data_IF_121766160850
#
_entry.id   IF_121766160850
#
_cell.length_a   1.000
_cell.length_b   1.000
_cell.length_c   1.000
_cell.angle_alpha   90.00
_cell.angle_beta   90.00
_cell.angle_gamma   90.00
#
_symmetry.space_group_name_H-M   'P 1'
#
loop_
_entity.id
_entity.type
_entity.pdbx_description
1 polymer ?
#
# COMPACT_ATOMS: atom_id res chain seq x y z
N UNK A 1 20.07 51.14 -21.61
CA UNK A 1 19.52 49.33 -21.70
C UNK A 1 20.77 48.86 -20.87
N UNK A 2 20.52 48.40 -19.82
CA UNK A 2 21.33 47.24 -19.25
C UNK A 2 20.58 46.32 -19.38
N UNK A 3 20.28 45.42 -20.30
CA UNK A 3 19.83 43.91 -20.30
C UNK A 3 20.69 43.20 -19.33
N UNK A 4 20.62 42.51 -17.98
CA UNK A 4 21.48 42.00 -17.19
C UNK A 4 21.22 40.60 -17.43
N UNK A 5 22.38 39.66 -18.16
CA UNK A 5 22.99 38.89 -18.54
C UNK A 5 23.08 37.93 -17.53
N UNK A 6 22.14 37.79 -16.34
CA UNK A 6 22.30 36.63 -15.47
C UNK A 6 23.60 35.47 -15.86
N UNK A 7 24.15 35.36 -15.35
CA UNK A 7 25.11 34.35 -15.16
C UNK A 7 24.79 32.73 -15.55
N UNK A 8 25.01 32.18 -17.03
CA UNK A 8 24.30 30.86 -17.16
C UNK A 8 24.41 29.69 -15.26
N UNK A 9 25.11 29.68 -14.51
CA UNK A 9 25.04 29.43 -13.19
C UNK A 9 23.77 29.68 -12.52
N UNK A 10 23.59 30.93 -12.30
CA UNK A 10 22.71 31.89 -11.26
C UNK A 10 21.42 31.50 -11.94
N UNK A 11 21.31 31.23 -13.33
CA UNK A 11 20.20 30.87 -13.82
C UNK A 11 19.38 29.71 -13.04
N UNK A 12 20.28 28.81 -13.56
CA UNK A 12 20.15 27.32 -13.35
C UNK A 12 19.66 27.67 -11.73
N UNK A 13 20.51 27.96 -11.09
CA UNK A 13 20.43 28.03 -9.74
C UNK A 13 19.10 28.60 -9.03
N UNK A 14 18.71 29.50 -9.41
CA UNK A 14 17.02 30.40 -9.48
C UNK A 14 16.12 29.47 -10.13
N UNK A 15 16.37 28.37 -11.14
CA UNK A 15 15.48 27.98 -12.41
C UNK A 15 15.28 26.46 -10.95
N UNK A 16 16.58 25.79 -10.44
CA UNK A 16 16.54 24.83 -9.30
C UNK A 16 15.32 25.19 -8.15
N UNK A 17 16.15 26.30 -7.56
CA UNK A 17 15.38 26.96 -6.18
C UNK A 17 13.60 26.87 -6.14
N UNK A 18 13.09 27.77 -7.74
CA UNK A 18 11.81 28.11 -7.72
C UNK A 18 11.40 26.66 -8.43
N UNK A 19 12.17 25.43 -8.72
CA UNK A 19 11.27 24.44 -8.97
C UNK A 19 11.23 23.56 -7.57
N UNK A 20 12.17 23.85 -6.50
CA UNK A 20 11.83 23.28 -5.67
C UNK A 20 10.62 23.72 -4.15
N UNK A 21 10.80 24.89 -4.53
CA UNK A 21 9.71 25.55 -4.32
C UNK A 21 8.52 25.11 -4.64
N UNK A 22 8.36 25.05 -5.83
CA UNK A 22 6.64 24.57 -6.53
C UNK A 22 6.53 23.42 -6.05
N UNK A 23 7.46 22.25 -5.77
CA UNK A 23 7.13 20.97 -5.57
C UNK A 23 6.57 21.19 -4.12
N UNK A 24 7.75 21.82 -3.19
CA UNK A 24 7.12 22.27 -1.51
C UNK A 24 5.59 22.23 -1.62
N UNK A 25 5.04 23.63 -2.44
CA UNK A 25 3.56 23.72 -1.72
C UNK A 25 2.68 23.16 -2.89
N UNK A 26 3.20 22.56 -3.77
CA UNK A 26 2.01 21.79 -4.41
C UNK A 26 2.14 20.36 -3.44
N UNK A 27 3.20 19.87 -2.74
CA UNK A 27 3.05 18.44 -2.17
C UNK A 27 2.46 19.12 -0.94
N UNK A 28 2.44 20.16 0.06
CA UNK A 28 1.59 20.55 0.87
C UNK A 28 0.08 20.51 0.79
N UNK A 29 0.07 21.26 -0.61
CA UNK A 29 -1.38 21.26 -0.55
C UNK A 29 -2.17 19.87 -1.45
N UNK A 30 -1.14 19.01 -1.76
CA UNK A 30 -1.50 17.46 -2.05
C UNK A 30 -1.78 16.44 -0.80
N UNK A 31 -1.20 16.89 -0.07
CA UNK A 31 -1.48 16.08 1.72
C UNK A 31 -2.70 16.98 2.39
N UNK A 32 -2.92 18.15 2.37
CA UNK A 32 -4.20 18.50 2.65
C UNK A 32 -5.12 17.69 2.46
N UNK A 33 -5.07 17.48 0.69
CA UNK A 33 -5.95 16.76 -0.42
C UNK A 33 -6.16 15.27 0.28
N UNK A 34 -5.31 14.71 0.63
CA UNK A 34 -5.18 13.17 1.00
C UNK A 34 -5.85 13.19 2.38
N UNK A 35 -6.40 14.52 3.23
CA UNK A 35 -6.53 14.58 4.55
C UNK A 35 -8.32 15.21 4.25
N UNK A 36 -8.59 15.17 2.94
CA UNK A 36 -9.66 16.16 2.79
C UNK A 36 -10.40 15.53 1.02
N UNK A 37 -11.47 15.00 1.36
CA UNK A 37 -11.43 14.06 -0.30
C UNK A 37 -12.46 15.54 -0.96
N UNK A 38 -12.04 16.55 -1.39
CA UNK A 38 -12.84 16.99 -2.45
C UNK A 38 -11.64 17.67 -3.77
N UNK A 39 -12.17 17.33 -5.08
CA UNK A 39 -12.05 17.68 -6.41
C UNK A 39 -10.93 19.05 -6.29
N UNK A 40 -9.65 18.07 -7.15
CA UNK A 40 -8.63 19.36 -7.97
C UNK A 40 -7.97 18.34 -9.12
N UNK A 41 -8.38 18.03 -9.70
CA UNK A 41 -7.78 17.60 -10.84
C UNK A 41 -6.74 18.27 -11.50
N UNK A 42 -7.05 19.47 -11.35
CA UNK A 42 -5.82 20.35 -11.66
C UNK A 42 -4.89 20.65 -10.93
N UNK A 43 -4.80 20.22 -9.70
CA UNK A 43 -3.18 20.04 -9.13
C UNK A 43 -2.92 18.78 -9.26
N UNK A 44 -3.60 17.54 -9.40
CA UNK A 44 -2.63 16.44 -9.68
C UNK A 44 -2.09 16.22 -10.59
N UNK A 45 -2.81 16.91 -12.46
CA UNK A 45 -2.35 17.18 -13.09
C UNK A 45 -1.20 17.89 -13.10
N UNK A 46 -0.80 18.87 -12.85
CA UNK A 46 0.63 19.98 -12.52
C UNK A 46 1.78 19.19 -11.73
N UNK A 47 1.41 18.46 -10.18
CA UNK A 47 1.93 17.78 -9.52
C UNK A 47 2.44 17.00 -10.41
N UNK A 48 2.09 15.85 -11.61
CA UNK A 48 2.52 14.55 -12.22
C UNK A 48 3.05 15.31 -13.03
N UNK A 49 3.05 16.29 -13.87
CA UNK A 49 4.09 17.63 -14.64
C UNK A 49 5.29 17.80 -13.85
N UNK A 50 4.99 18.07 -12.83
CA UNK A 50 6.79 18.30 -11.93
C UNK A 50 6.98 16.96 -11.33
N UNK A 51 6.27 15.92 -11.35
CA UNK A 51 7.37 14.62 -10.97
C UNK A 51 7.99 14.09 -11.92
N UNK A 52 7.73 14.53 -13.74
CA UNK A 52 7.91 13.97 -14.51
C UNK A 52 9.78 14.67 -14.58
N UNK A 53 9.98 15.77 -13.95
CA UNK A 53 11.66 16.30 -14.28
C UNK A 53 12.66 15.40 -13.54
N UNK A 54 13.43 15.34 -13.77
CA UNK A 54 14.83 14.43 -13.09
C UNK A 54 15.19 15.27 -11.78
N UNK A 55 15.27 14.17 -10.64
CA UNK A 55 15.42 14.58 -9.26
C UNK A 55 14.41 15.17 -8.43
N UNK A 56 12.84 15.84 -9.10
CA UNK A 56 11.74 16.00 -8.45
C UNK A 56 11.15 14.77 -7.22
N UNK A 57 11.16 13.05 -7.85
CA UNK A 57 10.47 12.29 -6.91
C UNK A 57 11.54 12.30 -5.71
N UNK A 58 12.59 12.41 -6.23
CA UNK A 58 13.61 12.29 -4.54
C UNK A 58 13.85 13.53 -3.93
N UNK A 59 13.18 14.25 -4.46
CA UNK A 59 13.23 15.80 -3.34
C UNK A 59 11.74 15.67 -2.70
N UNK A 60 10.63 15.16 -3.34
CA UNK A 60 9.08 15.08 -2.83
C UNK A 60 9.51 13.93 -1.73
N UNK A 61 9.80 12.65 -2.25
CA UNK A 61 10.29 11.63 -0.93
C UNK A 61 10.63 12.51 0.03
N UNK A 62 11.78 12.99 -0.49
CA UNK A 62 12.13 13.20 1.39
C UNK A 62 11.43 14.54 2.11
N UNK A 63 11.20 15.51 1.08
CA UNK A 63 10.35 16.33 1.71
C UNK A 63 8.88 15.45 2.51
N UNK A 64 8.16 14.60 2.06
CA UNK A 64 7.22 14.04 2.95
C UNK A 64 7.72 12.98 3.68
N UNK A 65 8.64 12.42 3.58
CA UNK A 65 9.16 11.58 4.57
C UNK A 65 9.21 12.26 5.81
N UNK A 66 10.05 13.46 5.96
CA UNK A 66 10.34 14.54 7.09
C UNK A 66 8.69 15.12 7.81
N UNK A 67 7.08 15.18 6.90
CA UNK A 67 6.75 15.16 6.91
C UNK A 67 5.90 14.87 7.89
N UNK A 68 5.89 12.93 7.36
CA UNK A 68 5.10 12.06 7.98
C UNK A 68 6.06 11.74 9.33
N UNK A 69 7.11 12.29 9.30
CA UNK A 69 7.93 11.56 10.76
C UNK A 69 7.22 12.94 12.06
N UNK A 70 6.74 14.16 11.15
CA UNK A 70 7.24 15.40 12.42
C UNK A 70 5.40 15.25 12.74
N UNK A 71 4.29 14.30 11.63
CA UNK A 71 2.90 14.86 12.08
C UNK A 71 2.08 13.60 11.66
N UNK A 72 2.35 12.58 11.02
CA UNK A 72 1.99 11.60 11.35
C UNK A 72 2.70 10.05 12.21
N UNK A 73 3.55 10.02 12.40
CA UNK A 73 4.47 9.12 12.87
C UNK A 73 4.50 9.63 14.64
N UNK A 74 3.33 9.94 15.29
CA UNK A 74 3.57 10.54 16.56
C UNK A 74 2.69 9.43 17.33
N UNK A 75 3.21 9.19 18.60
CA UNK A 75 2.22 8.70 19.64
C UNK A 75 0.67 8.55 19.98
N UNK A 76 0.21 10.15 19.63
CA UNK A 76 -1.06 10.11 19.60
C UNK A 76 -2.01 9.64 18.98
N UNK A 77 -1.10 9.62 17.63
CA UNK A 77 -2.15 8.74 16.65
C UNK A 77 -2.43 7.12 16.55
N UNK A 78 -3.65 7.11 16.63
CA UNK A 78 -4.25 5.85 16.13
C UNK A 78 -3.48 5.36 15.09
N UNK A 79 -3.14 4.01 15.56
CA UNK A 79 -2.71 2.80 14.40
C UNK A 79 -3.73 2.69 12.66
N UNK A 80 -5.56 2.35 13.20
CA UNK A 80 -6.12 3.06 12.34
C UNK A 80 -6.15 4.39 11.27
N UNK A 81 -5.39 5.31 11.91
CA UNK A 81 -5.84 6.29 11.15
C UNK A 81 -4.28 6.50 10.38
N UNK A 82 -3.38 6.13 11.11
CA UNK A 82 -1.65 5.95 10.22
C UNK A 82 -2.27 4.80 8.48
N UNK A 83 -2.65 3.56 8.99
CA UNK A 83 -3.18 2.74 8.42
C UNK A 83 -3.99 3.39 6.65
N UNK A 84 -5.00 3.87 7.70
CA UNK A 84 -5.80 4.96 6.46
C UNK A 84 -5.27 5.95 5.56
N UNK A 85 -4.60 6.46 6.28
CA UNK A 85 -3.88 7.45 5.23
C UNK A 85 -2.70 6.84 4.77
N UNK A 86 -2.00 6.22 4.82
CA UNK A 86 -1.16 4.55 4.09
C UNK A 86 -1.57 4.48 2.72
N UNK A 87 -2.95 4.23 3.31
CA UNK A 87 -3.37 3.64 2.07
C UNK A 87 -3.92 4.69 1.00
N UNK A 88 -4.55 5.69 1.35
CA UNK A 88 -4.75 6.79 0.65
C UNK A 88 -3.58 7.59 0.04
N UNK A 89 -2.37 7.47 0.81
CA UNK A 89 -1.17 7.70 0.27
C UNK A 89 -0.63 7.08 -1.28
N UNK A 90 -0.96 5.30 -0.98
CA UNK A 90 -0.64 4.45 -1.86
C UNK A 90 -1.75 4.55 -3.41
N UNK A 91 -2.83 5.03 -3.03
CA UNK A 91 -3.84 5.44 -4.06
C UNK A 91 -3.70 6.77 -4.78
N UNK A 92 -3.42 7.58 -4.12
CA UNK A 92 -2.60 9.13 -4.68
C UNK A 92 -1.22 8.78 -5.41
N UNK A 93 0.09 7.91 -5.01
CA UNK A 93 0.65 7.62 -5.62
C UNK A 93 0.88 6.55 -6.64
N UNK A 94 -0.42 6.28 -6.64
CA UNK A 94 -0.15 5.06 -8.08
C UNK A 94 -0.74 5.98 -9.13
N UNK A 95 -1.45 7.05 -9.29
CA UNK A 95 -2.15 7.63 -10.45
C UNK A 95 -0.78 8.91 -10.85
N UNK A 96 -0.52 9.43 -9.39
CA UNK A 96 0.56 10.68 -9.99
C UNK A 96 2.37 10.08 -10.03
N UNK A 97 2.65 8.94 -9.40
CA UNK A 97 4.19 8.58 -10.04
C UNK A 97 4.20 7.21 -10.02
N UNK A 98 3.89 6.69 -11.70
CA UNK A 98 4.26 5.60 -12.21
C UNK A 98 5.43 4.56 -11.89
N UNK A 99 6.62 5.20 -11.41
CA UNK A 99 7.88 4.60 -11.20
C UNK A 99 7.97 4.19 -9.43
N UNK A 100 6.72 4.27 -9.22
CA UNK A 100 7.23 4.26 -7.14
C UNK A 100 8.11 4.56 -6.48
N UNK A 101 8.98 5.42 -6.74
CA UNK A 101 9.87 5.92 -6.32
C UNK A 101 9.89 7.09 -4.85
N UNK A 102 8.72 7.44 -5.09
CA UNK A 102 8.21 8.30 -3.78
C UNK A 102 7.66 7.86 -2.85
N UNK A 103 6.74 6.95 -3.23
CA UNK A 103 6.44 5.57 -2.38
C UNK A 103 7.51 4.76 -1.28
N UNK A 104 8.51 4.48 -2.18
CA UNK A 104 9.21 3.78 -1.54
C UNK A 104 10.16 4.36 -0.41
N UNK A 105 10.70 5.77 -0.91
CA UNK A 105 11.09 6.39 0.02
C UNK A 105 10.23 7.01 1.55
N UNK A 106 8.88 6.85 1.33
CA UNK A 106 8.07 7.01 2.80
C UNK A 106 7.50 5.59 2.92
N UNK A 107 7.48 5.10 2.26
CA UNK A 107 7.09 3.54 3.26
C UNK A 107 8.30 2.84 4.37
N UNK A 108 9.10 2.76 3.79
CA UNK A 108 10.66 2.68 4.91
C UNK A 108 9.53 3.21 6.45
N UNK A 109 9.83 4.40 6.54
CA UNK A 109 9.77 4.62 7.58
C UNK A 109 8.42 4.49 8.36
N UNK A 110 7.01 4.31 7.66
CA UNK A 110 6.06 3.75 8.14
C UNK A 110 6.06 2.27 8.49
N UNK A 111 6.80 1.50 8.03
CA UNK A 111 6.91 0.17 8.02
C UNK A 111 7.52 -0.03 9.25
N UNK A 112 8.19 0.77 9.78
CA UNK A 112 9.18 0.57 10.62
C UNK A 112 8.93 1.18 12.17
N UNK A 113 7.98 2.03 11.87
CA UNK A 113 6.93 2.75 13.05
C UNK A 113 5.79 1.27 13.53
N UNK A 114 5.03 0.29 12.66
CA UNK A 114 4.09 -0.04 13.00
C UNK A 114 4.87 -1.70 13.45
N UNK A 115 5.77 -1.45 13.27
CA UNK A 115 6.67 -3.21 13.06
C UNK A 115 6.77 -3.57 14.76
N UNK A 116 6.68 -2.83 15.87
CA UNK A 116 7.09 -3.04 17.26
C UNK A 116 5.65 -3.62 17.87
N UNK A 117 3.99 -3.51 17.77
CA UNK A 117 3.41 -3.89 18.49
C UNK A 117 2.17 -4.49 17.82
N UNK A 118 2.00 -4.16 16.58
CA UNK A 118 0.97 -3.38 15.79
C UNK A 118 0.34 -4.43 14.61
N UNK A 119 1.27 -5.17 14.44
CA UNK A 119 0.60 -6.56 13.51
C UNK A 119 -0.42 -6.84 13.42
N UNK A 120 -1.13 -7.15 14.94
CA UNK A 120 -2.83 -7.82 15.10
C UNK A 120 -3.82 -6.26 14.34
N UNK A 121 -3.22 -5.41 14.80
CA UNK A 121 -4.21 -4.05 14.36
C UNK A 121 -4.26 -3.82 12.69
N UNK A 122 -3.12 -4.32 12.60
CA UNK A 122 -2.76 -4.12 11.08
C UNK A 122 -3.36 -5.57 10.52
N UNK A 123 -3.48 -6.20 10.61
CA UNK A 123 -4.31 -7.40 10.10
C UNK A 123 -5.62 -7.65 10.63
N UNK A 124 -6.05 -7.28 11.31
CA UNK A 124 -7.32 -6.73 11.70
C UNK A 124 -7.99 -5.87 10.61
N UNK A 125 -7.44 -4.13 10.26
CA UNK A 125 -7.85 -3.86 9.85
C UNK A 125 -7.59 -3.89 8.31
N UNK A 126 -7.02 -5.12 7.55
CA UNK A 126 -7.15 -5.33 6.24
C UNK A 126 -8.40 -6.02 6.33
N UNK A 127 -8.74 -7.07 7.27
CA UNK A 127 -9.81 -7.99 7.53
C UNK A 127 -10.91 -7.31 7.41
N UNK A 128 -11.17 -5.71 7.70
CA UNK A 128 -12.33 -4.93 8.21
C UNK A 128 -12.88 -4.50 6.87
N UNK A 129 -12.19 -4.96 5.66
CA UNK A 129 -12.33 -4.89 4.35
C UNK A 129 -12.85 -3.95 3.46
N UNK A 130 -12.26 -3.22 3.65
CA UNK A 130 -12.33 -1.87 3.32
C UNK A 130 -11.86 -2.08 1.24
N UNK A 131 -13.28 -2.23 0.41
CA UNK A 131 -13.63 -2.62 -0.63
C UNK A 131 -12.48 -2.34 -1.46
N UNK A 132 -11.85 -1.08 -1.29
CA UNK A 132 -10.93 -0.69 -1.97
C UNK A 132 -9.37 -1.82 -1.88
N UNK A 133 -9.61 -2.23 -0.63
CA UNK A 133 -7.80 -3.05 -0.86
C UNK A 133 -7.99 -4.19 -1.74
N UNK A 134 -9.52 -4.83 -1.98
CA UNK A 134 -9.29 -5.80 -3.03
C UNK A 134 -10.39 -6.13 -3.94
N UNK A 135 -10.96 -4.55 -4.23
CA UNK A 135 -11.20 -4.07 -5.91
C UNK A 135 -10.02 -3.82 -6.77
N UNK A 136 -8.84 -3.75 -6.21
CA UNK A 136 -7.27 -3.86 -7.20
C UNK A 136 -7.83 -4.59 -8.10
N UNK A 137 -8.42 -5.16 -8.92
CA UNK A 137 -7.97 -5.68 -10.21
C UNK A 137 -6.61 -5.88 -9.96
N UNK A 138 -6.37 -6.86 -10.25
CA UNK A 138 -4.73 -7.35 -10.60
C UNK A 138 -4.72 -6.62 -11.92
N UNK A 139 -3.94 -6.21 -12.36
CA UNK A 139 -4.30 -5.28 -14.23
C UNK A 139 -3.35 -6.91 -14.24
N UNK A 140 -3.78 -7.07 -15.42
CA UNK A 140 -4.38 -8.80 -15.46
C UNK A 140 -3.12 -9.42 -16.64
N UNK A 141 -2.39 -10.28 -15.86
CA UNK A 141 -1.32 -11.62 -16.31
C UNK A 141 -0.89 -12.38 -15.26
N UNK A 142 -1.78 -13.33 -15.49
CA UNK A 142 -0.83 -14.68 -14.91
C UNK A 142 -0.11 -14.74 -13.81
N UNK A 143 -0.76 -15.44 -12.75
CA UNK A 143 0.30 -16.55 -11.78
C UNK A 143 1.85 -15.64 -11.18
N UNK A 144 1.40 -14.58 -10.24
CA UNK A 144 2.31 -13.99 -9.47
C UNK A 144 2.35 -15.01 -8.21
N UNK A 145 2.33 -16.12 -8.16
CA UNK A 145 3.48 -16.80 -7.38
C UNK A 145 4.74 -15.83 -7.20
N UNK A 146 5.15 -14.97 -6.52
CA UNK A 146 5.92 -14.20 -6.37
C UNK A 146 6.91 -15.07 -5.66
N UNK A 147 7.36 -16.24 -5.60
CA UNK A 147 8.79 -16.48 -5.17
C UNK A 147 9.77 -15.35 -5.35
N UNK A 148 10.60 -15.22 -4.13
CA UNK A 148 11.70 -14.09 -3.97
C UNK A 148 12.50 -14.66 -5.15
N UNK A 149 12.50 -14.69 -6.05
CA UNK A 149 12.97 -15.00 -7.21
C UNK A 149 13.12 -13.85 -8.10
N UNK A 150 13.92 -12.92 -8.22
CA UNK A 150 14.25 -11.49 -9.30
C UNK A 150 13.99 -12.02 -10.65
N UNK A 151 13.27 -13.19 -11.04
CA UNK A 151 13.50 -13.83 -12.58
C UNK A 151 12.07 -13.69 -13.10
N UNK A 152 11.08 -13.04 -13.09
CA UNK A 152 10.64 -13.39 -14.11
C UNK A 152 10.42 -12.05 -15.46
N UNK A 153 10.74 -12.56 -16.01
CA UNK A 153 11.27 -11.63 -17.30
C UNK A 153 10.16 -12.34 -18.34
N UNK A 154 9.09 -11.34 -18.14
CA UNK A 154 7.66 -11.67 -18.97
C UNK A 154 8.58 -11.37 -20.58
N UNK A 155 8.92 -12.03 -20.93
CA UNK A 155 9.25 -11.64 -22.54
C UNK A 155 8.18 -11.06 -23.50
N UNK A 156 6.82 -10.96 -23.11
CA UNK A 156 6.14 -10.33 -23.71
C UNK A 156 5.33 -9.16 -23.28
N UNK A 157 6.27 -8.66 -22.35
CA UNK A 157 5.84 -7.06 -21.96
C UNK A 157 6.77 -6.18 -22.50
N UNK A 158 5.51 -5.79 -24.01
CA UNK A 158 6.07 -4.41 -24.46
C UNK A 158 6.09 -3.39 -23.92
N UNK A 159 5.66 -3.26 -22.59
CA UNK A 159 5.38 -1.98 -22.07
C UNK A 159 6.44 -1.67 -20.93
N UNK A 160 7.48 -2.67 -21.22
CA UNK A 160 8.73 -2.07 -20.51
C UNK A 160 9.73 -0.83 -20.71
N UNK A 161 9.66 -0.05 -19.93
CA UNK A 161 10.41 1.63 -19.42
C UNK A 161 11.55 1.13 -18.83
N UNK A 162 13.04 1.64 -18.70
CA UNK A 162 14.34 2.22 -17.96
C UNK A 162 13.78 2.72 -16.81
N UNK A 163 14.29 2.77 -15.87
CA UNK A 163 14.12 3.04 -14.77
C UNK A 163 14.80 4.45 -14.59
N UNK A 164 14.16 5.84 -14.29
CA UNK A 164 14.30 7.20 -14.17
C UNK A 164 15.84 6.70 -13.05
N UNK A 165 16.85 8.09 -13.08
CA UNK A 165 17.74 8.27 -12.95
C UNK A 165 17.39 8.81 -11.39
N UNK A 166 16.64 8.67 -10.92
CA UNK A 166 16.04 8.92 -9.71
C UNK A 166 16.18 7.39 -9.00
N UNK A 167 15.69 6.10 -9.62
CA UNK A 167 15.54 5.02 -9.07
C UNK A 167 16.94 4.44 -8.02
N UNK A 168 18.70 4.91 -8.50
CA UNK A 168 19.21 4.85 -8.25
C UNK A 168 20.17 5.15 -6.95
N UNK A 169 19.70 5.48 -6.18
CA UNK A 169 19.67 6.13 -4.86
C UNK A 169 18.75 5.11 -4.08
N UNK A 170 17.70 4.25 -4.65
CA UNK A 170 16.88 3.42 -3.72
C UNK A 170 17.52 2.31 -3.86
N UNK A 171 16.80 1.06 -2.49
CA UNK A 171 17.92 0.25 -2.75
C UNK A 171 17.31 -0.72 -3.88
N UNK A 172 17.59 -1.52 -4.58
CA UNK A 172 16.95 -2.46 -5.70
C UNK A 172 16.02 -3.48 -4.91
N UNK A 173 16.17 -3.86 -3.44
CA UNK A 173 14.92 -4.57 -2.95
C UNK A 173 13.62 -4.10 -2.34
N UNK A 174 14.09 -2.70 -1.96
CA UNK A 174 12.80 -1.92 -1.72
C UNK A 174 12.27 -1.33 -2.99
N UNK A 175 12.60 -1.44 -3.95
CA UNK A 175 12.09 -0.96 -4.87
C UNK A 175 10.71 -2.18 -5.96
N UNK A 176 10.08 -1.68 -5.60
CA UNK A 176 9.02 -2.84 -6.69
C UNK A 176 8.00 -2.38 -7.32
N UNK A 177 7.92 -2.04 -8.77
CA UNK A 177 6.66 -1.45 -9.31
C UNK A 177 5.49 -2.15 -9.29
N UNK A 178 4.74 -2.05 -8.49
CA UNK A 178 4.04 -2.65 -7.57
C UNK A 178 3.27 -1.95 -6.62
N UNK A 179 1.70 -1.49 -6.96
CA UNK A 179 0.87 -0.18 -6.82
C UNK A 179 -0.45 -1.27 -5.74
N UNK A 180 0.15 -2.58 -5.56
CA UNK A 180 -0.74 -3.28 -5.16
C UNK A 180 -1.05 -3.10 -3.43
N UNK A 181 -2.23 -2.37 -2.86
CA UNK A 181 -2.31 -1.73 -1.46
C UNK A 181 -1.73 -2.82 -1.02
N UNK A 182 -2.49 -4.18 -1.10
CA UNK A 182 -2.22 -5.47 -0.11
C UNK A 182 -0.93 -5.98 -0.24
N UNK A 183 -0.36 -6.24 -1.28
CA UNK A 183 1.61 -6.36 -1.25
C UNK A 183 2.09 -4.90 -0.56
N UNK A 184 1.72 -4.06 -0.76
CA UNK A 184 2.23 -2.78 0.34
C UNK A 184 1.90 -2.73 1.47
N UNK A 185 0.71 -2.82 2.28
CA UNK A 185 0.30 -3.64 3.78
C UNK A 185 1.59 -4.99 3.97
N UNK A 186 1.59 -6.25 2.95
CA UNK A 186 2.41 -7.05 3.70
C UNK A 186 3.71 -6.71 3.56
N UNK A 187 4.02 -5.91 3.10
CA UNK A 187 5.48 -5.54 3.01
C UNK A 187 6.14 -4.70 4.65
N UNK A 188 5.13 -4.42 5.61
CA UNK A 188 4.98 -4.02 6.48
C UNK A 188 5.29 -4.77 7.39
N UNK A 189 4.81 -6.15 7.18
CA UNK A 189 5.69 -7.96 7.94
C UNK A 189 6.82 -7.83 7.17
N UNK A 190 8.19 -8.92 7.81
CA UNK A 190 9.02 -8.94 7.29
C UNK A 190 9.05 -10.38 6.07
N UNK A 191 7.89 -10.95 6.80
CA UNK A 191 7.84 -11.84 5.68
C UNK A 191 5.65 -12.00 5.44
N UNK A 192 5.78 -12.45 4.54
CA UNK A 192 4.44 -13.62 4.25
C UNK A 192 3.71 -14.20 4.99
N UNK A 193 4.49 -15.35 5.65
CA UNK A 193 4.62 -16.29 6.72
C UNK A 193 3.86 -15.36 7.96
N UNK A 194 4.50 -14.54 8.20
CA UNK A 194 4.24 -13.44 9.46
C UNK A 194 2.85 -13.35 9.46
N UNK A 195 2.22 -12.30 8.30
CA UNK A 195 0.94 -12.13 7.81
C UNK A 195 -0.05 -13.65 7.82
N UNK A 196 0.14 -14.29 7.59
CA UNK A 196 -0.48 -15.97 7.51
C UNK A 196 -0.74 -16.43 9.00
N UNK A 197 0.67 -16.41 9.90
CA UNK A 197 0.44 -16.37 11.30
C UNK A 197 -0.62 -15.52 12.73
N UNK A 198 -0.31 -14.76 12.22
CA UNK A 198 -1.13 -13.56 12.36
C UNK A 198 -2.54 -13.11 12.04
N UNK A 199 -2.96 -13.59 10.77
CA UNK A 199 -4.61 -13.71 10.44
C UNK A 199 -5.15 -14.86 10.84
N UNK A 200 -4.34 -16.13 10.91
CA UNK A 200 -4.72 -17.60 11.08
C UNK A 200 -5.22 -17.09 12.84
N UNK A 201 -4.68 -16.30 13.68
CA UNK A 201 -4.79 -16.17 15.04
C UNK A 201 -6.17 -15.24 15.28
N UNK A 202 -5.96 -14.44 14.12
CA UNK A 202 -7.19 -13.22 14.18
C UNK A 202 -8.75 -14.10 13.85
N UNK A 203 -8.29 -14.60 12.79
CA UNK A 203 -9.74 -15.85 11.94
C UNK A 203 -10.63 -16.68 12.92
N UNK A 204 -9.34 -17.61 14.04
CA UNK A 204 -9.53 -18.54 14.71
C UNK A 204 -10.39 -18.21 15.94
N UNK A 205 -10.10 -16.58 16.98
CA UNK A 205 -10.52 -15.74 17.27
C UNK A 205 -11.85 -15.53 16.96
N UNK A 206 -11.81 -14.98 15.55
CA UNK A 206 -13.70 -14.30 15.50
C UNK A 206 -14.26 -15.87 15.26
N UNK A 207 -13.85 -16.61 14.46
CA UNK A 207 -14.61 -17.91 14.38
C UNK A 207 -15.12 -18.82 15.60
N UNK A 208 -14.67 -18.61 16.83
CA UNK A 208 -14.76 -18.94 18.58
C UNK A 208 -15.67 -17.87 18.35
N UNK A 209 -15.68 -16.57 18.45
CA UNK A 209 -16.76 -15.67 18.58
C UNK A 209 -18.23 -15.73 17.90
N UNK A 210 -18.03 -16.11 16.89
CA UNK A 210 -19.60 -16.13 16.08
C UNK A 210 -20.49 -16.96 16.73
N UNK A 211 -21.42 -16.81 16.88
CA UNK A 211 -22.87 -17.03 16.95
C UNK A 211 -23.91 -16.99 15.81
N UNK A 212 -23.51 -16.16 14.87
CA UNK A 212 -24.41 -16.77 13.86
C UNK A 212 -23.69 -16.73 12.39
N UNK A 213 -24.78 -17.06 11.29
CA UNK A 213 -24.46 -18.02 10.07
C UNK A 213 -24.20 -16.90 9.04
N UNK A 214 -24.22 -15.55 9.09
CA UNK A 214 -24.62 -14.65 8.29
C UNK A 214 -22.95 -14.30 8.64
N UNK A 215 -22.42 -14.12 9.46
CA UNK A 215 -20.60 -13.57 9.91
C UNK A 215 -19.53 -15.19 9.66
N UNK A 216 -20.11 -16.03 9.31
CA UNK A 216 -19.30 -17.06 8.33
C UNK A 216 -19.46 -16.49 7.09
N UNK A 217 -20.65 -16.48 6.77
CA UNK A 217 -20.07 -16.32 5.14
C UNK A 217 -19.72 -14.59 4.31
N UNK A 218 -19.37 -13.77 5.56
CA UNK A 218 -18.38 -12.65 5.18
C UNK A 218 -16.69 -13.23 5.53
N UNK A 219 -16.58 -13.96 6.63
CA UNK A 219 -15.64 -14.60 6.29
C UNK A 219 -14.97 -15.97 5.60
N UNK A 220 -16.13 -16.05 5.16
CA UNK A 220 -15.87 -16.98 3.63
C UNK A 220 -15.14 -16.27 2.26
N UNK A 221 -16.13 -14.80 2.25
CA UNK A 221 -15.48 -14.24 1.04
C UNK A 221 -14.09 -13.83 1.42
N UNK A 222 -13.87 -13.03 2.60
CA UNK A 222 -12.70 -12.75 3.00
C UNK A 222 -11.80 -13.68 2.37
N UNK A 223 -11.81 -14.95 2.84
CA UNK A 223 -10.65 -15.79 2.94
C UNK A 223 -10.65 -16.63 1.37
N UNK A 224 -11.63 -16.76 0.07
CA UNK A 224 -11.71 -16.33 -1.00
C UNK A 224 -11.33 -15.86 -1.91
N UNK A 225 -11.39 -14.38 -1.07
CA UNK A 225 -10.68 -13.39 -1.57
C UNK A 225 -9.40 -13.53 -1.65
N UNK A 226 -8.52 -13.70 -0.96
CA UNK A 226 -6.98 -14.04 -0.29
C UNK A 226 -6.44 -15.33 -0.63
N UNK A 227 -7.27 -16.24 -1.13
CA UNK A 227 -6.92 -17.36 -2.20
C UNK A 227 -6.91 -17.10 -3.68
N UNK A 228 -7.83 -15.97 -3.77
CA UNK A 228 -6.98 -15.47 -5.34
C UNK A 228 -6.22 -14.70 -5.72
N UNK A 229 -5.81 -13.99 -4.46
CA UNK A 229 -4.51 -13.25 -4.22
C UNK A 229 -3.28 -14.03 -4.16
N UNK A 230 -3.36 -14.51 -3.17
CA UNK A 230 -2.03 -15.67 -2.98
C UNK A 230 -1.89 -16.86 -2.94
N UNK A 231 -2.64 -17.58 -3.80
CA UNK A 231 -2.96 -19.10 -4.00
C UNK A 231 -3.28 -20.02 -2.91
N UNK A 232 -3.71 -21.28 -2.96
CA UNK A 232 -4.17 -22.33 -2.35
C UNK A 232 -2.97 -22.88 -1.11
N UNK A 233 -1.91 -22.47 -1.29
CA UNK A 233 -1.11 -22.74 -0.32
C UNK A 233 -1.17 -22.47 1.16
N UNK A 234 -0.93 -21.03 1.16
CA UNK A 234 -1.22 -20.50 2.90
C UNK A 234 -3.03 -20.60 3.11
N UNK A 235 -4.13 -20.75 2.45
CA UNK A 235 -4.49 -20.55 2.58
C UNK A 235 -5.59 -21.59 2.86
N UNK A 236 -5.06 -22.93 2.06
CA UNK A 236 -5.50 -24.17 3.04
C UNK A 236 -6.25 -24.27 4.19
N UNK A 237 -5.18 -23.90 5.08
CA UNK A 237 -5.13 -23.99 6.81
C UNK A 237 -6.74 -23.43 7.22
N UNK A 238 -6.69 -22.00 6.76
CA UNK A 238 -7.96 -21.15 6.93
C UNK A 238 -9.23 -21.83 6.53
N UNK A 239 -9.24 -22.84 5.33
CA UNK A 239 -10.62 -22.92 4.85
C UNK A 239 -10.74 -24.59 5.64
N UNK A 240 -10.04 -24.62 5.96
CA UNK A 240 -10.15 -26.12 7.05
C UNK A 240 -10.58 -25.45 8.01
N UNK A 241 -10.14 -24.58 8.70
CA UNK A 241 -11.25 -24.10 10.08
C UNK A 241 -12.15 -23.79 9.72
N UNK A 242 -12.90 -22.92 8.36
CA UNK A 242 -14.26 -22.63 8.30
C UNK A 242 -14.63 -23.57 7.72
N UNK A 243 -14.38 -24.31 7.35
CA UNK A 243 -15.05 -25.84 6.93
C UNK A 243 -15.59 -27.02 8.46
N UNK A 244 -14.59 -26.88 9.07
CA UNK A 244 -14.49 -27.51 10.89
C UNK A 244 -15.95 -26.72 11.35
N UNK A 245 -16.04 -25.58 11.83
CA UNK A 245 -17.19 -25.25 12.13
C UNK A 245 -18.65 -24.54 11.31
N UNK A 246 -18.40 -24.91 9.71
CA UNK A 246 -19.70 -25.03 9.10
C UNK A 246 -20.08 -26.69 9.55
N UNK A 247 -19.23 -27.25 9.72
CA UNK A 247 -19.50 -28.67 10.04
C UNK A 247 -20.26 -28.30 11.78
N UNK A 248 -19.35 -27.97 12.21
CA UNK A 248 -20.31 -27.83 13.99
C UNK A 248 -21.36 -27.00 13.69
N UNK A 249 -21.85 -26.48 13.09
CA UNK A 249 -22.91 -25.28 12.82
C UNK A 249 -24.26 -26.80 12.16
N UNK A 250 -23.73 -26.94 11.15
CA UNK A 250 -24.52 -28.28 10.63
C UNK A 250 -25.07 -29.18 11.42
N UNK A 251 -24.12 -30.20 12.33
CA UNK A 251 -24.31 -31.09 13.28
C UNK A 251 -25.15 -30.40 14.57
N UNK A 252 -25.00 -29.29 14.73
CA UNK A 252 -25.81 -28.84 16.32
C UNK A 252 -27.61 -28.30 15.62
N UNK A 253 -27.29 -27.90 14.44
CA UNK A 253 -28.75 -27.29 14.12
C UNK A 253 -29.50 -28.96 13.90
N UNK A 254 -29.09 -30.13 13.33
CA UNK A 254 -29.03 -31.28 13.05
C UNK A 254 -29.76 -32.40 14.39
N UNK A 255 -28.60 -31.60 15.50
CA UNK A 255 -29.36 -32.11 16.61
C UNK A 255 -30.33 -31.45 17.21
N UNK A 256 -30.25 -30.31 16.96
CA UNK A 256 -31.68 -29.36 17.54
C UNK A 256 -32.77 -29.55 17.17
N UNK A 257 -33.12 -30.22 16.01
CA UNK A 257 -34.30 -30.76 15.20
C UNK A 257 -34.60 -32.03 15.57
N UNK A 258 -33.64 -32.96 16.05
CA UNK A 258 -33.92 -34.37 16.54
C UNK A 258 -34.40 -34.62 17.55
N UNK A 259 -34.39 -33.50 18.68
CA UNK A 259 -35.03 -33.34 19.99
C UNK A 259 -36.72 -32.84 20.21
#
# INVERSE_FOLDING_TARGET
>A
MYGSYLHPALKSYSHNFSHQICLDIRLNKSIEFLSNSKDSVGIFKDFKDCLSLEGSRTIVGESLKKWIFSNLLNPENDTEYILSFYISLISFFKELDPTNIVLAIVAEPIHSYLRADINKCVVAEISKGKSLLFNSKTDHNGNDVHDDSDDSDNYEDFSWTPLPSDAKKIDPGSYKRSYDILNQLISIFKSKAMFFSEYQQLLAKRLIDISDPDTISNEINQVQTLKSKFGEDHVAEFLVMINDISNSFSINNNLQSNV
#
